data_IF_164290552542
#
_entry.id   IF_164290552542
#
_cell.length_a   1.000
_cell.length_b   1.000
_cell.length_c   1.000
_cell.angle_alpha   90.00
_cell.angle_beta   90.00
_cell.angle_gamma   90.00
#
_symmetry.space_group_name_H-M   'P 1'
#
loop_
_entity.id
_entity.type
_entity.pdbx_description
1 polymer ?
#
# COMPACT_ATOMS: atom_id res chain seq x y z
N UNK A 1 16.52 18.02 -21.95
CA UNK A 1 16.10 18.66 -20.33
C UNK A 1 15.26 18.09 -20.14
N UNK A 2 14.51 17.07 -19.58
CA UNK A 2 13.53 16.30 -18.97
C UNK A 2 13.59 16.76 -17.29
N UNK A 3 13.50 17.79 -16.83
CA UNK A 3 12.37 18.00 -15.92
C UNK A 3 11.08 18.00 -15.62
N UNK A 4 10.40 17.68 -14.66
CA UNK A 4 8.84 18.27 -13.85
C UNK A 4 8.30 16.81 -14.51
N UNK A 5 8.29 15.75 -13.61
CA UNK A 5 7.01 15.60 -13.36
C UNK A 5 7.73 14.01 -12.18
N UNK A 6 8.31 14.28 -11.48
CA UNK A 6 8.79 13.98 -10.17
C UNK A 6 7.80 14.21 -9.34
N UNK A 7 6.94 15.06 -8.80
CA UNK A 7 6.68 15.86 -7.37
C UNK A 7 4.82 14.74 -8.05
N UNK A 8 4.79 14.21 -8.47
CA UNK A 8 3.73 13.15 -8.81
C UNK A 8 3.14 11.94 -8.53
N UNK A 9 4.69 11.16 -8.82
CA UNK A 9 4.53 9.98 -8.57
C UNK A 9 4.16 9.43 -7.31
N UNK A 10 4.25 10.06 -6.40
CA UNK A 10 3.87 9.35 -4.73
C UNK A 10 2.18 9.30 -4.69
N UNK A 11 1.98 10.43 -5.96
CA UNK A 11 0.08 10.49 -5.45
C UNK A 11 -0.45 9.34 -6.72
N UNK A 12 0.48 8.89 -7.62
CA UNK A 12 -0.57 8.24 -8.96
C UNK A 12 0.21 6.46 -8.74
N UNK A 13 -0.15 6.11 -7.79
CA UNK A 13 0.00 4.66 -6.96
C UNK A 13 0.02 3.39 -8.60
N UNK A 14 -1.07 3.67 -9.51
CA UNK A 14 -1.07 3.11 -10.71
C UNK A 14 0.39 3.00 -11.34
N UNK A 15 0.63 4.23 -11.55
CA UNK A 15 2.42 4.77 -12.14
C UNK A 15 3.26 3.94 -11.66
N UNK A 16 3.47 4.76 -10.47
CA UNK A 16 4.34 4.19 -9.62
C UNK A 16 4.73 2.11 -9.73
N UNK A 17 3.55 1.75 -9.47
CA UNK A 17 3.38 0.24 -9.55
C UNK A 17 3.81 -0.07 -11.29
N UNK A 18 3.86 -0.05 -12.21
CA UNK A 18 4.18 0.01 -13.37
C UNK A 18 5.53 0.08 -13.20
N UNK A 19 6.24 1.36 -13.16
CA UNK A 19 7.71 1.84 -12.98
C UNK A 19 8.52 0.81 -12.18
N UNK A 20 7.58 0.57 -10.37
CA UNK A 20 8.33 -0.50 -9.79
C UNK A 20 9.04 -1.99 -10.58
N UNK A 21 7.32 -2.28 -10.63
CA UNK A 21 6.93 -3.70 -12.24
C UNK A 21 8.49 -3.55 -13.18
N UNK A 22 8.78 -2.72 -13.54
CA UNK A 22 9.72 -2.61 -14.83
C UNK A 22 11.10 -2.55 -14.28
N UNK A 23 11.62 -1.31 -12.72
CA UNK A 23 12.57 -1.61 -12.36
C UNK A 23 12.50 -1.28 -10.60
N UNK A 24 12.37 -2.45 -9.90
CA UNK A 24 12.53 -2.48 -8.56
C UNK A 24 13.63 -1.29 -7.55
N UNK A 25 14.65 -1.59 -8.43
CA UNK A 25 15.96 -1.16 -7.39
C UNK A 25 15.93 0.70 -7.40
N UNK A 26 15.48 1.28 -8.39
CA UNK A 26 15.36 2.66 -8.62
C UNK A 26 14.16 2.85 -7.88
N UNK A 27 13.47 2.28 -7.64
CA UNK A 27 12.30 2.83 -6.83
C UNK A 27 11.90 2.82 -5.99
N UNK A 28 13.00 1.91 -5.18
CA UNK A 28 12.73 1.44 -3.83
C UNK A 28 12.45 2.18 -2.96
N UNK A 29 13.08 3.54 -2.90
CA UNK A 29 12.58 4.87 -1.71
C UNK A 29 11.21 5.58 -1.73
N UNK A 30 10.47 5.08 -3.18
CA UNK A 30 8.72 5.76 -3.35
C UNK A 30 7.70 4.36 -2.68
N UNK A 31 9.08 3.09 -2.99
CA UNK A 31 8.09 2.22 -2.35
C UNK A 31 8.20 2.29 -0.72
N UNK A 32 8.90 2.58 -0.26
CA UNK A 32 9.06 2.89 1.54
C UNK A 32 8.65 4.02 1.47
N UNK A 33 8.24 4.87 0.92
CA UNK A 33 7.40 6.18 1.34
C UNK A 33 5.86 6.09 1.21
N UNK A 34 5.47 4.94 0.26
CA UNK A 34 4.12 4.09 0.34
C UNK A 34 4.15 3.05 1.10
N UNK A 35 5.53 2.63 1.95
CA UNK A 35 5.02 1.53 2.93
C UNK A 35 4.74 2.28 4.23
N UNK A 36 5.38 3.37 4.91
CA UNK A 36 5.80 4.33 5.55
C UNK A 36 4.08 4.72 5.45
N UNK A 37 3.60 5.27 4.18
CA UNK A 37 2.29 5.83 4.49
C UNK A 37 1.20 5.04 4.69
N UNK A 38 0.90 3.45 4.47
CA UNK A 38 0.32 2.52 4.43
C UNK A 38 0.03 2.60 6.26
N UNK A 39 1.66 2.48 6.55
CA UNK A 39 1.56 2.10 8.47
C UNK A 39 1.16 3.35 9.17
N UNK A 40 0.92 4.55 8.46
CA UNK A 40 0.80 5.66 9.63
C UNK A 40 -1.20 5.79 8.92
N UNK A 41 -1.51 5.37 8.09
CA UNK A 41 -2.67 5.38 7.82
C UNK A 41 -3.60 3.87 8.55
N UNK A 42 -2.62 2.62 8.69
CA UNK A 42 -3.38 1.82 9.40
C UNK A 42 -3.14 1.97 10.77
N UNK A 43 -2.13 2.86 11.34
CA UNK A 43 -2.44 3.10 12.94
C UNK A 43 -3.48 3.94 13.07
N UNK A 44 -3.93 5.47 12.13
CA UNK A 44 -5.02 5.67 11.87
C UNK A 44 -6.12 5.10 11.99
N UNK A 45 -6.31 3.98 11.54
CA UNK A 45 -7.61 3.36 11.59
C UNK A 45 -7.48 2.44 12.50
N UNK A 46 -6.57 1.95 12.97
CA UNK A 46 -7.04 1.14 14.17
C UNK A 46 -7.52 1.78 15.71
N UNK A 47 -7.36 3.09 15.62
CA UNK A 47 -7.77 3.91 16.21
C UNK A 47 -9.53 4.18 15.77
N UNK A 48 -10.12 4.13 14.66
CA UNK A 48 -11.51 3.90 14.55
C UNK A 48 -11.46 2.88 13.16
N UNK A 49 -11.70 1.49 13.66
CA UNK A 49 -11.96 0.20 12.94
C UNK A 49 -13.83 0.43 12.46
N UNK A 50 -14.38 1.04 12.75
CA UNK A 50 -15.89 1.24 11.76
C UNK A 50 -15.42 2.28 10.81
N UNK A 51 -14.76 2.97 10.91
CA UNK A 51 -14.38 4.36 9.28
C UNK A 51 -13.79 3.30 8.43
N UNK A 52 -14.10 3.88 7.12
CA UNK A 52 -13.98 2.95 5.66
C UNK A 52 -12.95 4.45 5.61
N UNK A 53 -11.60 3.72 4.89
CA UNK A 53 -10.35 4.21 4.46
C UNK A 53 -10.14 4.43 3.25
N UNK A 54 -10.75 5.01 2.12
CA UNK A 54 -9.97 4.88 0.67
C UNK A 54 -8.89 5.03 0.23
N UNK A 55 -8.27 5.80 1.26
CA UNK A 55 -6.65 5.68 1.42
C UNK A 55 -5.48 4.68 1.61
N UNK A 56 -6.24 4.11 2.69
CA UNK A 56 -5.69 2.34 3.20
C UNK A 56 -6.00 1.48 2.22
N UNK A 57 -7.16 1.47 1.68
CA UNK A 57 -7.62 0.62 0.82
C UNK A 57 -6.43 0.72 -0.65
N UNK A 58 -6.56 2.05 -1.33
CA UNK A 58 -5.40 1.75 -2.51
C UNK A 58 -3.77 1.43 -1.91
N UNK A 59 -3.41 1.81 -1.31
CA UNK A 59 -2.33 1.58 -0.09
C UNK A 59 -2.23 0.18 -0.34
N UNK A 60 -3.17 -0.76 -0.01
CA UNK A 60 -2.97 -2.52 0.27
C UNK A 60 -3.20 -2.75 -1.01
N UNK A 61 -4.09 -2.45 -2.07
CA UNK A 61 -4.13 -2.66 -3.22
C UNK A 61 -2.37 -2.65 -4.12
N UNK A 62 -1.44 -1.23 -3.64
CA UNK A 62 -0.79 -1.10 -4.36
C UNK A 62 0.40 -1.98 -3.87
N UNK A 63 0.61 -2.43 -2.55
CA UNK A 63 1.38 -2.70 -1.74
C UNK A 63 1.03 -4.50 -2.06
N UNK A 64 -0.19 -4.78 -1.89
CA UNK A 64 -0.08 -6.20 -2.43
C UNK A 64 0.23 -6.54 -4.00
N UNK A 65 0.29 -5.99 -5.14
CA UNK A 65 1.16 -6.01 -6.16
C UNK A 65 2.50 -6.10 -6.06
N UNK A 66 3.02 -5.15 -5.10
CA UNK A 66 4.66 -4.76 -5.43
C UNK A 66 5.74 -5.66 -4.12
N UNK A 67 5.19 -5.80 -3.01
CA UNK A 67 5.38 -6.08 -2.12
C UNK A 67 6.58 -7.31 -2.32
N UNK A 68 5.47 -8.62 -2.90
CA UNK A 68 7.11 -9.21 -3.27
C UNK A 68 8.47 -9.11 -3.99
N UNK A 69 8.39 -8.04 -4.48
CA UNK A 69 9.65 -7.23 -5.22
C UNK A 69 10.57 -6.98 -4.12
N UNK A 70 10.26 -6.69 -3.10
CA UNK A 70 10.90 -5.96 -1.64
C UNK A 70 10.89 -7.08 -0.67
N UNK A 71 11.50 -8.14 -0.30
CA UNK A 71 11.05 -8.85 0.21
C UNK A 71 11.43 -8.63 2.19
N UNK A 72 12.73 -8.08 1.84
CA UNK A 72 13.56 -7.00 2.95
C UNK A 72 12.83 -6.41 3.51
N UNK A 73 12.12 -5.57 2.72
CA UNK A 73 11.40 -4.53 3.09
C UNK A 73 10.35 -4.40 3.90
N UNK A 74 9.07 -5.23 3.41
CA UNK A 74 8.18 -5.68 3.36
C UNK A 74 7.54 -7.36 3.94
N UNK A 75 8.71 -7.77 4.43
CA UNK A 75 8.36 -9.51 5.65
C UNK A 75 7.17 -8.86 6.45
N UNK A 76 7.06 -7.63 6.64
CA UNK A 76 5.66 -7.64 8.11
C UNK A 76 5.13 -7.63 7.30
N UNK A 77 4.66 -6.86 6.27
CA UNK A 77 3.33 -6.67 5.17
C UNK A 77 2.03 -7.68 5.45
N UNK A 78 2.32 -9.14 5.05
CA UNK A 78 1.24 -9.97 5.05
C UNK A 78 0.66 -10.10 6.28
N UNK A 79 1.35 -10.35 7.30
CA UNK A 79 0.99 -10.51 8.73
C UNK A 79 0.09 -9.32 9.46
N UNK A 80 0.08 -7.88 8.82
CA UNK A 80 -0.16 -6.65 8.59
C UNK A 80 -1.33 -6.66 8.42
N UNK A 81 -1.35 -7.37 6.94
CA UNK A 81 -2.45 -7.16 6.10
C UNK A 81 -3.67 -7.70 6.54
N UNK A 82 -3.34 -9.49 6.92
CA UNK A 82 -4.35 -10.44 7.96
C UNK A 82 -5.18 -9.53 8.80
N UNK A 83 -4.04 -8.94 9.85
CA UNK A 83 -4.96 -8.68 11.16
C UNK A 83 -6.22 -6.95 10.35
N UNK A 84 -5.36 -6.50 9.41
CA UNK A 84 -6.48 -5.72 9.13
C UNK A 84 -7.82 -6.18 8.65
N UNK A 85 -7.57 -7.61 7.85
CA UNK A 85 -8.92 -8.20 7.46
C UNK A 85 -9.61 -8.85 8.63
N UNK A 86 -8.95 -9.53 9.58
CA UNK A 86 -9.11 -9.88 10.72
C UNK A 86 -10.42 -8.93 11.48
N UNK A 87 -9.62 -7.77 11.75
CA UNK A 87 -10.55 -6.85 12.36
C UNK A 87 -11.76 -6.02 11.48
N UNK A 88 -11.48 -6.35 10.47
CA UNK A 88 -12.64 -5.84 9.33
C UNK A 88 -13.57 -6.93 9.00
N UNK A 89 -13.50 -8.36 9.18
CA UNK A 89 -14.24 -9.38 9.05
C UNK A 89 -15.75 -9.32 8.98
N UNK A 90 -15.75 -8.30 10.32
CA UNK A 90 -17.30 -8.22 10.52
C UNK A 90 -18.00 -7.12 10.02
N UNK A 91 -17.15 -6.33 9.21
CA UNK A 91 -17.68 -5.35 8.14
C UNK A 91 -17.16 -5.32 6.41
N UNK A 92 -16.49 -6.29 6.96
CA UNK A 92 -16.29 -6.37 4.32
C UNK A 92 -17.08 -7.00 4.34
N UNK A 93 -17.76 -6.44 3.81
CA UNK A 93 -18.98 -6.84 2.59
C UNK A 93 -18.31 -8.11 2.02
N UNK A 94 -20.07 -9.08 1.56
CA UNK A 94 -19.49 -10.45 1.50
C UNK A 94 -18.90 -10.78 0.17
N UNK A 95 -18.55 -9.47 -0.96
CA UNK A 95 -18.33 -9.59 -2.22
C UNK A 95 -16.70 -9.90 -2.26
N UNK A 96 -15.63 -9.29 -0.90
CA UNK A 96 -14.17 -9.06 -0.84
C UNK A 96 -13.88 -10.57 -0.20
N UNK A 97 -15.18 -11.61 -0.03
CA UNK A 97 -14.36 -12.89 0.50
C UNK A 97 -13.96 -14.24 -0.61
N UNK A 98 -14.21 -13.68 -1.82
CA UNK A 98 -14.15 -14.49 -2.66
C UNK A 98 -12.28 -14.46 -3.60
#
# INVERSE_FOLDING_TARGET
>A
MSDRNHNKLPNNLPQLQNLIKRDPNSYREEFLQQYRHFQSNLQIFQLKPSEYSKTLEELVLFLSQVSGLFPEDSSDFPQQLWDVLKVHSTVLDRNMRM
#
